data_IF_550681019276
#
_entry.id   IF_550681019276
#
_cell.length_a   1.000
_cell.length_b   1.000
_cell.length_c   1.000
_cell.angle_alpha   90.00
_cell.angle_beta   90.00
_cell.angle_gamma   90.00
#
_symmetry.space_group_name_H-M   'P 1'
#
loop_
_entity.id
_entity.type
_entity.pdbx_description
1 polymer ?
#
# COMPACT_ATOMS: atom_id res chain seq x y z
N UNK A 1 14.76 -18.97 -11.62
CA UNK A 1 15.04 -18.73 -10.57
C UNK A 1 14.79 -17.69 -10.19
N UNK A 2 13.54 -16.76 -9.06
CA UNK A 2 13.18 -15.82 -9.22
C UNK A 2 14.68 -14.76 -9.10
N UNK A 3 14.56 -13.33 -9.29
CA UNK A 3 15.69 -12.56 -8.85
C UNK A 3 15.37 -12.69 -6.99
N UNK A 4 16.75 -13.39 -6.53
CA UNK A 4 17.20 -13.29 -5.01
C UNK A 4 17.94 -11.51 -5.01
N UNK A 5 16.59 -11.12 -4.28
CA UNK A 5 16.61 -9.43 -4.19
C UNK A 5 17.19 -9.72 -2.42
N UNK A 6 18.60 -9.65 -2.47
CA UNK A 6 18.74 -9.42 -0.92
C UNK A 6 19.24 -8.53 -0.88
N UNK A 7 19.03 -7.43 -0.81
CA UNK A 7 19.66 -5.92 -0.32
C UNK A 7 18.84 -5.71 0.77
N UNK A 8 18.82 -6.23 2.08
CA UNK A 8 18.33 -5.93 3.28
C UNK A 8 18.13 -4.20 3.25
N UNK A 9 17.30 -3.69 3.57
CA UNK A 9 17.08 -2.55 4.35
C UNK A 9 18.14 -2.35 5.64
N UNK A 10 18.82 -1.14 5.38
CA UNK A 10 19.52 -0.82 5.88
C UNK A 10 18.76 -0.92 8.00
N UNK A 11 19.47 -1.78 8.66
CA UNK A 11 18.97 -1.87 9.81
C UNK A 11 17.29 -2.66 10.21
N UNK A 12 17.33 -3.32 9.32
CA UNK A 12 16.03 -4.04 9.58
C UNK A 12 16.46 -5.66 10.14
N UNK A 13 15.85 -5.99 11.19
CA UNK A 13 15.93 -6.85 11.92
C UNK A 13 15.96 -8.23 10.89
N UNK A 14 16.27 -9.59 10.79
CA UNK A 14 15.62 -10.47 10.54
C UNK A 14 15.04 -11.04 11.86
N UNK A 15 14.35 -11.31 11.62
CA UNK A 15 13.38 -12.68 12.58
C UNK A 15 13.57 -13.70 12.07
N UNK A 16 13.72 -14.05 13.41
CA UNK A 16 14.67 -15.73 13.03
C UNK A 16 13.33 -16.83 12.70
N UNK A 17 13.42 -17.76 11.37
CA UNK A 17 11.83 -18.49 11.14
C UNK A 17 11.08 -19.08 12.36
N UNK A 18 10.45 -19.20 12.06
CA UNK A 18 9.05 -20.48 13.03
C UNK A 18 9.82 -21.70 12.81
N UNK A 19 9.90 -22.41 13.86
CA UNK A 19 10.19 -23.94 13.57
C UNK A 19 8.80 -24.94 13.21
N UNK A 20 7.41 -24.37 13.58
CA UNK A 20 6.14 -24.60 13.29
C UNK A 20 5.41 -23.79 12.82
N UNK A 21 4.53 -23.79 12.11
CA UNK A 21 3.55 -23.04 11.56
C UNK A 21 2.73 -22.15 12.89
N UNK A 22 2.45 -20.97 12.60
CA UNK A 22 1.93 -20.11 13.71
C UNK A 22 1.26 -19.34 13.24
N UNK A 23 0.06 -18.79 13.72
CA UNK A 23 -1.13 -18.17 13.39
C UNK A 23 -1.18 -17.10 14.51
N UNK A 24 -1.43 -16.09 14.02
CA UNK A 24 -1.13 -14.65 14.72
C UNK A 24 -2.96 -13.68 14.57
N UNK A 25 -3.18 -12.95 15.17
CA UNK A 25 -4.36 -12.62 15.16
C UNK A 25 -5.84 -13.59 15.92
N UNK A 26 -6.92 -13.19 15.42
CA UNK A 26 -8.17 -13.74 15.52
C UNK A 26 -8.62 -14.05 14.81
N UNK A 27 -10.28 -14.53 15.03
CA UNK A 27 -11.03 -15.36 14.17
C UNK A 27 -11.71 -14.82 12.77
N UNK A 28 -11.12 -13.06 12.40
CA UNK A 28 -11.89 -12.10 11.43
C UNK A 28 -10.10 -11.60 10.50
N UNK A 29 -9.60 -11.23 11.67
CA UNK A 29 -8.18 -11.31 10.39
C UNK A 29 -6.86 -12.01 10.97
N UNK A 30 -6.33 -12.38 10.59
CA UNK A 30 -5.30 -13.78 10.68
C UNK A 30 -4.08 -13.71 10.25
N UNK A 31 -2.81 -13.91 10.09
CA UNK A 31 -1.61 -14.43 9.37
C UNK A 31 -0.99 -15.84 9.53
N UNK A 32 -0.96 -16.42 8.92
CA UNK A 32 -0.30 -18.12 9.01
C UNK A 32 1.31 -17.67 8.89
N UNK A 33 2.32 -17.88 9.40
CA UNK A 33 3.70 -17.91 9.39
C UNK A 33 4.61 -19.12 9.30
N UNK A 34 5.00 -19.84 8.17
CA UNK A 34 5.12 -20.99 8.14
C UNK A 34 6.65 -21.19 8.25
N UNK A 35 7.05 -22.20 8.47
CA UNK A 35 8.50 -22.70 8.46
C UNK A 35 9.80 -22.40 7.07
N UNK A 36 9.21 -22.49 6.34
CA UNK A 36 9.16 -21.90 4.77
C UNK A 36 9.49 -20.52 4.33
N UNK A 37 9.22 -19.61 5.73
CA UNK A 37 9.18 -18.18 5.48
C UNK A 37 8.16 -17.19 4.55
N UNK A 38 7.23 -18.31 4.13
CA UNK A 38 5.58 -18.04 3.66
C UNK A 38 5.24 -17.34 4.68
N UNK A 39 4.17 -15.99 4.63
CA UNK A 39 3.10 -15.50 5.56
C UNK A 39 1.96 -15.16 4.63
N UNK A 40 1.29 -16.42 5.57
CA UNK A 40 -0.61 -16.30 4.37
C UNK A 40 -0.98 -15.22 4.95
N UNK A 41 -1.33 -14.45 4.40
CA UNK A 41 -2.46 -13.01 4.84
C UNK A 41 -3.75 -13.11 4.08
N UNK A 42 -4.11 -14.15 3.12
CA UNK A 42 -4.85 -14.18 2.15
C UNK A 42 -6.90 -14.59 3.21
N UNK A 43 -6.87 -15.00 4.68
CA UNK A 43 -7.51 -15.76 5.37
C UNK A 43 -7.85 -16.48 4.69
N UNK A 44 -7.30 -17.44 4.10
CA UNK A 44 -8.22 -18.81 3.42
C UNK A 44 -8.01 -19.90 4.63
N UNK A 45 -7.01 -20.11 5.05
CA UNK A 45 -6.78 -21.35 5.97
C UNK A 45 -6.58 -20.44 7.48
N UNK A 46 -7.13 -21.17 8.10
CA UNK A 46 -6.84 -21.15 9.91
C UNK A 46 -6.31 -22.87 10.18
N UNK A 47 -5.45 -22.67 10.99
CA UNK A 47 -4.35 -23.62 11.96
C UNK A 47 -5.61 -24.23 12.40
N UNK A 48 -5.41 -25.63 12.77
CA UNK A 48 -6.60 -26.48 13.57
C UNK A 48 -7.28 -25.40 14.75
N UNK A 49 -8.14 -25.81 14.73
CA UNK A 49 -8.79 -24.75 16.84
C UNK A 49 -7.67 -25.95 17.78
N UNK A 50 -7.11 -26.75 17.98
CA UNK A 50 -6.14 -27.22 18.77
C UNK A 50 -4.74 -26.46 18.87
N UNK A 51 -4.54 -25.70 17.67
CA UNK A 51 -3.57 -24.83 17.76
C UNK A 51 -3.70 -23.70 17.77
N UNK A 52 -4.60 -22.90 18.07
CA UNK A 52 -4.67 -21.45 18.18
C UNK A 52 -4.21 -20.79 19.59
N UNK A 53 -3.78 -20.06 19.63
CA UNK A 53 -3.12 -19.24 20.48
C UNK A 53 -4.15 -18.39 21.30
N UNK A 54 -4.10 -19.13 22.55
CA UNK A 54 -4.99 -18.53 23.19
C UNK A 54 -4.25 -17.08 24.01
N UNK A 55 -5.31 -16.19 23.42
CA UNK A 55 -4.97 -14.68 23.81
C UNK A 55 -5.38 -14.06 25.55
N UNK A 56 -3.97 -14.45 26.15
CA UNK A 56 -3.69 -14.12 27.67
C UNK A 56 -2.55 -13.81 27.74
N UNK A 57 -2.06 -12.36 27.00
CA UNK A 57 -0.69 -12.37 27.56
C UNK A 57 0.45 -13.09 28.32
N UNK A 58 0.46 -14.46 28.25
CA UNK A 58 1.57 -15.42 28.60
C UNK A 58 2.03 -16.03 27.57
N UNK A 59 3.46 -16.43 28.06
CA UNK A 59 4.23 -16.83 27.99
C UNK A 59 4.00 -18.10 26.86
N UNK A 60 3.82 -18.31 25.38
CA UNK A 60 3.49 -19.79 24.19
C UNK A 60 4.05 -20.96 25.58
N UNK A 61 3.94 -21.64 26.10
CA UNK A 61 4.55 -22.78 26.89
C UNK A 61 3.83 -23.78 26.05
N UNK A 62 5.21 -24.17 25.12
CA UNK A 62 4.57 -25.82 24.73
C UNK A 62 4.58 -26.71 25.42
N UNK A 63 3.49 -27.10 25.94
CA UNK A 63 3.21 -28.49 27.14
C UNK A 63 3.23 -29.55 26.00
N UNK A 64 4.47 -30.04 25.80
CA UNK A 64 4.40 -31.34 24.95
C UNK A 64 4.07 -32.43 25.64
N UNK A 65 3.44 -33.09 24.33
CA UNK A 65 2.83 -35.09 24.60
C UNK A 65 1.29 -34.55 24.45
N UNK A 66 0.99 -34.16 22.95
CA UNK A 66 -0.27 -34.80 22.60
C UNK A 66 -0.11 -35.07 20.98
N UNK A 67 -0.05 -36.62 20.62
CA UNK A 67 0.19 -36.34 19.43
C UNK A 67 -1.13 -35.56 18.06
N UNK A 68 -0.65 -34.07 18.03
CA UNK A 68 -0.91 -33.76 17.28
C UNK A 68 -1.27 -34.33 15.73
N UNK A 69 -2.22 -34.34 15.27
CA UNK A 69 -2.38 -35.24 13.78
C UNK A 69 -2.28 -33.76 13.19
N UNK A 70 -0.77 -34.04 12.79
CA UNK A 70 -0.19 -32.68 12.01
C UNK A 70 -0.56 -31.55 11.64
N UNK A 71 -0.37 -30.56 12.08
CA UNK A 71 0.10 -29.10 11.58
C UNK A 71 0.89 -29.89 10.36
N UNK A 72 0.29 -29.10 9.11
CA UNK A 72 0.81 -29.08 7.75
C UNK A 72 2.24 -28.28 7.98
N UNK A 73 3.92 -29.20 8.13
CA UNK A 73 4.92 -27.61 8.29
C UNK A 73 4.91 -27.58 7.04
N UNK A 74 4.00 -27.72 5.95
CA UNK A 74 4.31 -27.29 4.61
C UNK A 74 3.00 -26.23 4.71
N UNK A 75 2.74 -24.97 3.75
CA UNK A 75 2.09 -23.99 3.59
C UNK A 75 0.44 -24.83 2.23
N UNK A 76 -0.67 -24.76 2.15
CA UNK A 76 -1.38 -24.99 1.25
C UNK A 76 -0.73 -24.57 0.52
N UNK A 77 -1.27 -25.80 -1.20
CA UNK A 77 -0.87 -24.97 -2.44
C UNK A 77 -1.89 -24.25 -2.25
N UNK A 78 -1.23 -23.10 -3.98
CA UNK A 78 -1.65 -22.09 -3.99
C UNK A 78 -3.29 -22.19 -4.83
N UNK A 79 -4.16 -21.37 -4.67
CA UNK A 79 -5.40 -20.95 -5.01
C UNK A 79 -5.58 -20.26 -6.25
N UNK A 80 -6.59 -20.93 -6.15
CA UNK A 80 -6.88 -19.59 -7.57
C UNK A 80 -6.81 -18.22 -7.61
N UNK A 81 -7.72 -17.34 -6.76
CA UNK A 81 -7.58 -16.48 -6.64
C UNK A 81 -5.79 -15.66 -5.71
N UNK A 82 -5.05 -16.45 -5.52
CA UNK A 82 -3.84 -16.85 -4.60
C UNK A 82 -2.71 -16.12 -5.41
N UNK A 83 -1.73 -15.31 -4.68
CA UNK A 83 -0.16 -15.25 -5.33
C UNK A 83 0.70 -15.18 -4.13
N UNK A 84 2.10 -15.28 -4.46
CA UNK A 84 3.27 -15.67 -3.27
C UNK A 84 3.89 -14.66 -4.00
N UNK A 85 4.16 -13.75 -3.03
CA UNK A 85 4.83 -12.28 -3.23
C UNK A 85 5.87 -12.42 -2.30
N UNK A 86 6.98 -12.22 -3.25
CA UNK A 86 8.36 -12.35 -2.88
C UNK A 86 8.60 -10.60 -1.87
N UNK A 87 9.18 -10.85 -0.66
CA UNK A 87 9.28 -9.41 0.24
C UNK A 87 10.71 -9.78 0.72
N UNK A 88 11.14 -8.08 0.92
CA UNK A 88 12.40 -8.48 1.52
C UNK A 88 12.57 -8.96 3.12
N UNK A 89 13.72 -9.68 2.94
CA UNK A 89 14.10 -10.39 4.47
C UNK A 89 14.08 -11.98 3.77
N UNK A 90 14.09 -12.21 2.69
CA UNK A 90 13.59 -13.24 2.45
C UNK A 90 12.96 -14.18 2.29
N UNK A 91 11.87 -13.70 2.33
CA UNK A 91 10.05 -13.98 2.57
C UNK A 91 9.05 -13.89 1.36
N UNK A 92 8.19 -14.91 1.88
CA UNK A 92 7.15 -14.44 0.81
C UNK A 92 6.00 -14.34 1.46
N UNK A 93 4.51 -13.41 0.96
CA UNK A 93 3.45 -13.76 1.30
C UNK A 93 2.57 -13.62 0.40
N UNK A 94 1.86 -14.39 1.36
CA UNK A 94 0.53 -15.15 -0.09
C UNK A 94 -0.49 -14.00 0.64
N UNK A 95 -1.31 -13.46 -0.87
CA UNK A 95 -2.36 -12.42 -0.86
C UNK A 95 -3.36 -13.27 -1.46
N UNK A 96 -4.77 -12.68 -1.35
CA UNK A 96 -5.86 -12.77 -1.71
C UNK A 96 -6.06 -11.71 -2.72
N UNK A 97 -6.11 -12.12 -4.31
CA UNK A 97 -5.82 -11.12 -5.64
C UNK A 97 -7.66 -10.76 -5.82
N UNK A 98 -8.30 -11.36 -5.11
CA UNK A 98 -9.54 -10.74 -5.14
C UNK A 98 -10.08 -9.53 -4.07
N UNK A 99 -9.34 -9.54 -2.77
CA UNK A 99 -9.43 -8.71 -1.37
C UNK A 99 -7.77 -7.88 -1.82
N UNK A 100 -7.25 -7.93 -2.59
CA UNK A 100 -6.33 -6.83 -2.90
C UNK A 100 -6.20 -5.69 -3.90
N UNK A 101 -5.44 -4.56 -2.96
CA UNK A 101 -6.13 -3.56 -4.23
C UNK A 101 -4.74 -2.37 -4.55
N UNK A 102 -4.19 -1.90 -5.30
CA UNK A 102 -2.79 -0.98 -5.37
C UNK A 102 -3.66 0.23 -5.05
N UNK A 103 -2.89 0.58 -4.28
CA UNK A 103 -3.33 2.32 -4.05
C UNK A 103 -2.45 3.37 -4.44
N UNK A 104 -2.70 4.07 -5.67
CA UNK A 104 -1.64 4.84 -6.15
C UNK A 104 -2.27 6.23 -5.22
N UNK A 105 -1.19 7.31 -4.73
CA UNK A 105 -1.85 8.11 -4.20
C UNK A 105 -0.31 9.20 -5.06
N UNK A 106 -1.62 10.46 -5.14
CA UNK A 106 -0.88 11.61 -5.47
C UNK A 106 -0.25 11.57 -6.61
N UNK A 107 0.04 10.58 -7.01
CA UNK A 107 0.69 10.56 -8.77
C UNK A 107 -0.11 11.83 -9.99
N UNK A 108 -0.20 13.37 -9.49
CA UNK A 108 -1.00 14.18 -10.18
C UNK A 108 0.35 15.30 -10.42
N UNK A 109 -0.42 15.86 -11.51
CA UNK A 109 0.12 16.79 -12.20
C UNK A 109 0.87 18.05 -11.19
N UNK A 110 -0.18 18.55 -10.38
CA UNK A 110 0.54 19.35 -9.27
C UNK A 110 1.82 18.67 -8.74
N UNK A 111 2.23 17.22 -8.31
CA UNK A 111 3.42 16.85 -7.89
C UNK A 111 4.72 17.04 -8.56
N UNK A 112 3.75 16.34 -9.72
CA UNK A 112 4.95 16.01 -10.77
C UNK A 112 5.59 16.30 -12.50
N UNK A 113 4.41 17.50 -12.33
CA UNK A 113 4.98 18.21 -13.91
C UNK A 113 5.55 19.40 -13.68
N UNK A 114 6.95 19.29 -14.24
CA UNK A 114 7.93 20.08 -14.27
C UNK A 114 7.72 21.56 -13.75
N UNK A 115 6.67 22.37 -15.06
CA UNK A 115 6.17 23.51 -14.94
C UNK A 115 5.81 24.16 -12.90
N UNK A 116 5.29 22.91 -12.49
CA UNK A 116 4.62 23.14 -11.21
C UNK A 116 6.08 22.74 -10.18
N UNK A 117 6.61 21.95 -10.29
CA UNK A 117 7.51 21.31 -9.42
C UNK A 117 8.49 20.27 -10.09
N UNK A 118 9.67 20.46 -9.19
CA UNK A 118 11.08 19.81 -9.76
C UNK A 118 10.64 18.48 -8.44
N UNK A 119 10.25 17.24 -9.45
CA UNK A 119 10.12 16.04 -8.10
C UNK A 119 10.51 14.68 -9.59
N UNK A 120 12.08 14.59 -9.40
CA UNK A 120 12.69 13.97 -10.52
C UNK A 120 12.50 12.70 -10.15
N UNK A 121 12.21 12.22 -8.65
CA UNK A 121 12.60 11.04 -7.82
C UNK A 121 10.71 10.69 -8.40
N UNK A 122 9.91 11.13 -8.08
CA UNK A 122 8.46 10.74 -8.27
C UNK A 122 8.25 10.72 -9.25
N UNK A 123 9.17 11.22 -10.70
CA UNK A 123 8.45 10.57 -12.35
C UNK A 123 9.19 9.57 -12.48
N UNK A 124 10.47 9.17 -11.84
CA UNK A 124 10.81 7.55 -11.67
C UNK A 124 9.72 6.79 -11.48
N UNK A 125 8.94 7.04 -10.38
CA UNK A 125 7.56 5.99 -10.27
C UNK A 125 6.60 5.81 -11.37
N UNK A 126 6.34 6.77 -11.94
CA UNK A 126 5.71 6.13 -13.27
C UNK A 126 5.82 5.30 -14.36
N UNK A 127 6.69 4.84 -14.90
CA UNK A 127 7.11 3.56 -15.49
C UNK A 127 6.91 1.83 -14.54
N UNK A 128 7.43 2.03 -13.43
CA UNK A 128 7.15 0.95 -12.73
C UNK A 128 5.39 1.03 -12.52
N UNK A 129 4.76 2.23 -12.11
CA UNK A 129 3.44 1.86 -12.01
C UNK A 129 2.65 1.24 -13.46
N UNK A 130 2.94 2.03 -14.64
CA UNK A 130 2.86 1.81 -15.93
C UNK A 130 2.53 0.00 -16.09
N UNK A 131 3.67 -0.28 -15.35
CA UNK A 131 4.32 -1.50 -15.78
C UNK A 131 3.79 -2.81 -14.82
N UNK A 132 3.23 -2.69 -13.40
CA UNK A 132 2.30 -3.13 -12.92
C UNK A 132 0.81 -3.19 -13.00
N UNK A 133 0.14 -2.18 -13.41
CA UNK A 133 -1.11 -1.89 -13.29
C UNK A 133 -2.11 -3.13 -13.95
N UNK A 134 -1.42 -3.20 -15.30
CA UNK A 134 -1.91 -3.94 -16.41
C UNK A 134 -2.39 -5.48 -15.92
N UNK A 135 -1.03 -6.28 -15.24
CA UNK A 135 -0.70 -7.52 -14.80
C UNK A 135 -1.97 -7.68 -13.44
N UNK A 136 -1.79 -6.34 -13.00
CA UNK A 136 -2.62 -6.48 -11.52
C UNK A 136 -4.09 -6.92 -11.55
N UNK A 137 -4.63 -6.26 -12.31
CA UNK A 137 -6.00 -5.59 -13.35
C UNK A 137 -6.17 -7.47 -13.54
N UNK A 138 -5.45 -8.24 -14.57
CA UNK A 138 -5.56 -9.67 -15.12
C UNK A 138 -5.90 -10.18 -14.13
N UNK A 139 -5.29 -10.46 -12.79
CA UNK A 139 -5.58 -11.01 -11.81
C UNK A 139 -6.54 -10.35 -10.56
N UNK A 140 -7.28 -9.73 -10.82
CA UNK A 140 -8.76 -9.18 -10.50
C UNK A 140 -7.97 -7.83 -9.23
N UNK A 141 -6.92 -7.95 -9.06
CA UNK A 141 -6.14 -6.84 -8.34
C UNK A 141 -6.84 -5.28 -8.39
N UNK A 142 -7.60 -4.53 -7.96
CA UNK A 142 -7.94 -3.44 -7.94
C UNK A 142 -7.09 -2.33 -8.05
N UNK A 143 -7.11 -1.19 -8.94
CA UNK A 143 -6.20 0.55 -8.70
C UNK A 143 -6.88 1.40 -8.06
N UNK A 144 -6.44 1.62 -7.06
CA UNK A 144 -7.15 3.20 -6.32
C UNK A 144 -6.23 4.19 -6.65
N UNK A 145 -6.98 5.30 -7.56
CA UNK A 145 -5.99 6.30 -7.74
C UNK A 145 -6.57 7.49 -6.26
N UNK A 146 -5.88 7.45 -5.83
CA UNK A 146 -6.15 8.23 -4.31
C UNK A 146 -5.67 9.55 -4.51
N UNK A 147 -6.22 10.49 -4.37
CA UNK A 147 -5.60 11.94 -5.05
C UNK A 147 -6.46 12.79 -4.21
N UNK A 148 -5.45 14.36 -4.24
CA UNK A 148 -6.05 15.65 -3.67
C UNK A 148 -7.18 15.69 -4.59
N UNK A 149 -8.51 16.48 -4.24
CA UNK A 149 -9.32 16.68 -4.82
C UNK A 149 -10.73 17.84 -4.18
N UNK A 150 -10.44 19.13 -4.36
CA UNK A 150 -11.18 19.45 -2.89
C UNK A 150 -12.09 20.48 -3.68
N UNK A 151 -13.26 20.45 -3.11
CA UNK A 151 -14.44 21.23 -3.31
C UNK A 151 -14.36 22.21 -2.18
N UNK A 152 -15.04 23.51 -2.55
CA UNK A 152 -15.38 24.85 -2.54
C UNK A 152 -16.08 24.53 -0.41
N UNK A 153 -16.08 23.40 -0.27
CA UNK A 153 -17.03 23.30 0.63
C UNK A 153 -15.29 22.53 1.69
N UNK A 154 -14.54 22.30 1.20
CA UNK A 154 -13.49 21.38 2.06
C UNK A 154 -12.79 22.48 1.86
N UNK A 155 -12.36 23.44 1.40
CA UNK A 155 -11.51 24.79 1.55
C UNK A 155 -12.02 25.55 3.07
N UNK A 156 -13.05 25.23 3.32
CA UNK A 156 -13.28 25.91 4.94
C UNK A 156 -13.61 25.07 5.68
N UNK A 157 -12.56 23.83 5.48
CA UNK A 157 -12.63 22.54 6.79
C UNK A 157 -11.19 22.29 7.20
N UNK A 158 -10.27 22.56 6.01
CA UNK A 158 -8.63 21.66 5.89
C UNK A 158 -8.39 22.93 7.18
N UNK A 159 -7.64 22.01 8.23
CA UNK A 159 -6.56 22.69 9.70
C UNK A 159 -5.87 23.85 9.19
N UNK A 160 -5.51 24.42 9.45
CA UNK A 160 -4.94 25.50 9.75
C UNK A 160 -2.72 25.54 9.39
N UNK A 161 -2.58 24.56 10.04
CA UNK A 161 -1.22 23.79 9.81
C UNK A 161 -0.71 23.05 8.44
N UNK A 162 -2.26 22.82 8.06
CA UNK A 162 -2.11 21.87 6.31
C UNK A 162 -2.14 23.35 5.38
N UNK A 163 -2.87 24.14 5.45
CA UNK A 163 -3.11 25.39 4.60
C UNK A 163 -1.97 26.25 4.72
N UNK A 164 -1.09 26.48 5.46
CA UNK A 164 0.19 26.71 6.00
C UNK A 164 0.99 26.21 5.52
N UNK A 165 1.08 24.85 5.43
CA UNK A 165 2.38 23.43 4.78
C UNK A 165 1.97 23.77 2.76
N UNK A 166 0.83 24.05 2.22
CA UNK A 166 1.08 24.16 1.50
C UNK A 166 1.00 25.47 0.51
N UNK A 167 1.04 26.54 1.10
CA UNK A 167 1.24 27.96 0.86
C UNK A 167 2.67 28.77 0.99
N UNK A 168 3.50 27.32 1.83
CA UNK A 168 5.08 27.88 1.35
C UNK A 168 5.80 27.78 0.02
N UNK A 169 5.27 27.18 -1.25
CA UNK A 169 5.84 27.44 -2.41
C UNK A 169 5.96 28.45 -3.08
N UNK A 170 4.82 29.67 -2.32
CA UNK A 170 4.77 30.93 -3.18
C UNK A 170 4.02 30.82 -4.12
N UNK A 171 3.05 29.70 -4.42
CA UNK A 171 1.81 29.57 -5.44
C UNK A 171 0.84 29.49 -5.09
N UNK A 172 0.61 30.07 -4.12
CA UNK A 172 -1.06 30.21 -2.89
C UNK A 172 -0.65 28.69 -2.56
N UNK A 173 -1.87 28.87 -1.98
CA UNK A 173 -2.32 27.65 -0.69
C UNK A 173 -3.89 26.80 -1.53
N UNK A 174 -4.29 26.22 -1.12
CA UNK A 174 -5.41 25.10 -1.72
C UNK A 174 -6.32 26.80 -2.41
N UNK A 175 -6.50 26.20 -3.16
CA UNK A 175 -8.08 26.95 -4.20
C UNK A 175 -7.51 27.85 -4.71
N UNK A 176 -5.77 27.94 -4.70
CA UNK A 176 -5.39 29.61 -5.00
C UNK A 176 -4.88 29.44 -6.58
N UNK A 177 -5.62 30.38 -7.31
CA UNK A 177 -4.88 30.25 -8.69
C UNK A 177 -3.21 29.75 -9.35
N UNK A 178 -2.78 29.01 -10.37
CA UNK A 178 -1.83 28.67 -10.70
C UNK A 178 -1.91 29.37 -11.88
N UNK A 179 -0.17 29.10 -12.89
CA UNK A 179 -0.32 29.73 -13.78
C UNK A 179 -1.15 28.98 -15.09
N UNK A 180 -1.41 29.75 -16.09
CA UNK A 180 -1.67 29.17 -17.71
C UNK A 180 -2.56 28.34 -17.33
N UNK A 181 -2.35 26.82 -17.68
CA UNK A 181 -3.67 25.95 -18.02
C UNK A 181 -4.07 25.01 -16.82
N UNK A 182 -3.40 25.38 -15.66
CA UNK A 182 -3.54 24.46 -14.66
C UNK A 182 -4.76 24.47 -13.80
N UNK A 183 -4.95 25.55 -13.78
CA UNK A 183 -6.74 26.08 -13.06
C UNK A 183 -6.27 26.28 -11.24
N UNK A 184 -7.25 26.28 -10.43
CA UNK A 184 -7.06 26.38 -9.13
C UNK A 184 -6.72 24.99 -8.33
N UNK A 185 -5.37 25.19 -7.15
CA UNK A 185 -4.14 23.99 -6.84
C UNK A 185 -5.15 22.99 -6.19
N UNK A 186 -5.25 21.85 -6.35
CA UNK A 186 -5.54 20.68 -5.79
C UNK A 186 -7.04 20.86 -6.30
N UNK A 187 -8.05 21.76 -6.33
CA UNK A 187 -9.47 21.62 -6.79
C UNK A 187 -9.87 20.72 -7.72
N UNK A 188 -11.37 19.68 -7.44
CA UNK A 188 -11.44 18.93 -8.36
C UNK A 188 -11.62 19.38 -10.15
N UNK A 189 -11.21 18.53 -10.84
CA UNK A 189 -11.77 18.78 -12.30
C UNK A 189 -10.69 19.67 -12.36
N UNK A 190 -9.49 20.20 -11.94
CA UNK A 190 -8.34 21.14 -12.79
C UNK A 190 -7.47 20.36 -13.23
N UNK A 191 -7.05 21.04 -13.96
CA UNK A 191 -5.57 20.34 -15.13
C UNK A 191 -4.61 19.82 -13.86
N UNK A 192 -4.18 20.58 -12.71
CA UNK A 192 -3.26 20.02 -12.09
C UNK A 192 -3.95 19.20 -11.26
N UNK A 193 -5.05 18.41 -10.64
CA UNK A 193 -5.50 17.28 -10.15
C UNK A 193 -5.38 16.60 -10.67
N UNK A 194 -5.43 16.13 -12.43
CA UNK A 194 -5.05 15.42 -12.96
C UNK A 194 -4.19 14.52 -12.52
N UNK A 195 -4.02 13.17 -13.18
CA UNK A 195 -2.69 12.14 -13.22
C UNK A 195 -1.92 12.77 -13.80
N UNK A 196 -0.67 12.81 -13.62
CA UNK A 196 0.89 12.93 -14.67
C UNK A 196 1.04 12.32 -15.50
N UNK A 197 0.85 12.63 -17.04
CA UNK A 197 1.27 12.23 -18.28
C UNK A 197 0.54 10.64 -18.51
N UNK A 198 1.52 9.64 -18.69
CA UNK A 198 0.64 8.74 -19.34
C UNK A 198 -0.15 8.16 -18.24
N UNK A 199 -0.14 8.44 -16.76
CA UNK A 199 -0.90 7.40 -15.78
C UNK A 199 -2.36 8.20 -15.78
N UNK A 200 -2.71 9.55 -16.38
CA UNK A 200 -4.20 9.62 -16.83
C UNK A 200 -4.85 9.09 -18.19
N UNK A 201 -4.17 8.12 -19.23
CA UNK A 201 -4.67 7.58 -19.98
C UNK A 201 -4.69 6.07 -19.13
N UNK A 202 -3.56 5.98 -18.60
CA UNK A 202 -4.02 4.34 -17.75
C UNK A 202 -5.06 4.65 -17.02
N UNK A 203 -5.43 5.43 -16.17
CA UNK A 203 -6.57 5.37 -15.46
C UNK A 203 -7.74 4.82 -16.41
N UNK A 204 -7.67 6.32 -17.22
CA UNK A 204 -9.24 6.09 -18.46
C UNK A 204 -9.46 4.75 -19.05
N UNK A 205 -8.36 4.23 -19.37
CA UNK A 205 -8.20 2.54 -19.68
C UNK A 205 -9.02 1.55 -18.53
N UNK A 206 -8.92 2.04 -17.25
CA UNK A 206 -8.87 0.92 -16.12
C UNK A 206 -10.46 1.34 -15.91
N UNK A 207 -10.93 2.70 -15.61
CA UNK A 207 -12.40 3.11 -15.13
C UNK A 207 -13.16 2.37 -16.08
N UNK A 208 -12.85 2.72 -17.23
CA UNK A 208 -13.50 2.45 -18.98
C UNK A 208 -14.02 0.60 -18.47
N UNK A 209 -13.00 -0.52 -18.13
CA UNK A 209 -13.22 -1.75 -17.88
C UNK A 209 -13.41 -1.90 -16.15
N UNK A 210 -13.73 -0.91 -15.29
CA UNK A 210 -14.22 -1.07 -14.32
C UNK A 210 -13.53 -1.75 -12.99
N UNK A 211 -12.09 -2.08 -13.45
CA UNK A 211 -11.12 -1.98 -12.52
C UNK A 211 -10.18 -1.24 -11.73
N UNK A 212 -10.27 0.31 -11.96
CA UNK A 212 -10.06 1.69 -11.58
C UNK A 212 -10.91 2.37 -10.63
N UNK A 213 -10.59 2.94 -9.38
CA UNK A 213 -11.36 3.99 -8.95
C UNK A 213 -10.95 4.94 -8.67
N UNK A 214 -11.40 6.48 -8.99
CA UNK A 214 -11.01 7.73 -8.51
C UNK A 214 -11.32 7.82 -6.86
N UNK A 215 -10.26 8.54 -6.11
CA UNK A 215 -10.63 8.23 -5.27
C UNK A 215 -10.44 10.00 -4.13
N UNK A 216 -11.13 10.80 -3.77
CA UNK A 216 -10.90 12.11 -3.71
C UNK A 216 -10.83 12.21 -2.19
N UNK A 217 -9.54 12.76 -1.69
CA UNK A 217 -8.80 12.66 -0.60
C UNK A 217 -9.09 14.53 -0.40
N UNK A 218 -8.97 15.18 0.79
CA UNK A 218 -9.27 16.17 1.03
C UNK A 218 -7.78 16.33 2.74
N UNK A 219 -7.25 15.46 2.95
CA UNK A 219 -5.83 15.47 3.84
C UNK A 219 -5.01 14.43 3.42
N UNK A 220 -3.86 14.92 4.12
CA UNK A 220 -2.72 14.05 3.67
C UNK A 220 -2.82 12.35 3.58
N UNK A 221 -3.67 12.10 4.48
CA UNK A 221 -4.03 10.34 4.50
C UNK A 221 -4.83 10.35 3.66
N UNK A 222 -5.21 9.08 3.34
CA UNK A 222 -6.47 8.97 2.20
C UNK A 222 -7.47 8.30 3.23
N UNK A 223 -7.08 8.03 4.87
CA UNK A 223 -7.69 7.09 5.68
C UNK A 223 -7.95 7.90 7.07
N UNK A 224 -7.96 9.64 7.27
CA UNK A 224 -7.05 10.13 8.57
C UNK A 224 -8.11 10.15 9.12
N UNK A 225 -9.65 9.80 8.71
CA UNK A 225 -11.00 10.11 9.36
C UNK A 225 -11.91 8.80 9.42
N UNK A 226 -13.17 8.75 10.55
CA UNK A 226 -13.71 7.75 10.07
C UNK A 226 -14.94 7.50 8.78
N UNK A 227 -14.84 6.98 7.75
CA UNK A 227 -15.73 6.64 6.75
C UNK A 227 -15.12 7.89 6.13
N UNK A 228 -14.08 8.07 5.56
CA UNK A 228 -13.33 8.39 4.29
C UNK A 228 -13.87 7.95 3.29
N UNK A 229 -13.82 8.34 1.77
CA UNK A 229 -14.14 8.12 0.33
C UNK A 229 -13.49 6.44 0.21
N UNK A 230 -11.89 6.07 0.80
CA UNK A 230 -11.09 5.53 0.74
C UNK A 230 -11.76 4.07 1.40
N UNK A 231 -12.01 4.59 2.45
CA UNK A 231 -11.98 3.52 3.73
C UNK A 231 -13.75 2.94 3.47
N UNK A 232 -14.74 3.72 3.25
CA UNK A 232 -15.91 3.17 2.64
C UNK A 232 -16.04 2.32 1.15
N UNK A 233 -15.15 2.50 0.72
CA UNK A 233 -15.01 1.77 -0.57
C UNK A 233 -14.20 0.41 -0.10
N UNK A 234 -13.15 0.34 0.63
CA UNK A 234 -12.22 -0.60 1.19
C UNK A 234 -13.36 -1.60 1.53
N UNK A 235 -14.04 -1.22 2.56
CA UNK A 235 -14.79 -2.15 3.70
C UNK A 235 -15.90 -3.07 2.76
N UNK A 236 -16.88 -1.66 1.68
CA UNK A 236 -17.75 -2.24 0.56
C UNK A 236 -17.06 -3.71 -0.40
N UNK A 237 -16.08 -3.10 -0.77
CA UNK A 237 -15.32 -4.12 -1.40
C UNK A 237 -14.36 -5.53 -0.99
N UNK A 238 -14.64 -5.22 0.40
CA UNK A 238 -14.17 -7.07 1.04
C UNK A 238 -12.33 -6.47 0.88
N UNK A 239 -12.27 -6.02 1.06
CA UNK A 239 -10.79 -5.46 0.43
C UNK A 239 -9.66 -5.57 1.76
N UNK A 240 -8.96 -6.26 2.24
CA UNK A 240 -7.65 -6.74 2.99
C UNK A 240 -6.54 -6.49 3.19
N UNK A 241 -6.10 -6.21 1.75
CA UNK A 241 -4.69 -6.24 1.23
C UNK A 241 -4.79 -4.68 0.29
N UNK A 242 -3.65 -4.13 1.03
CA UNK A 242 -2.88 -3.00 0.01
C UNK A 242 -1.67 -2.74 -0.27
N UNK A 243 -1.27 -2.62 -1.50
CA UNK A 243 -0.23 -2.07 -2.04
C UNK A 243 0.05 -0.75 -2.35
N UNK A 244 0.76 0.12 -1.71
CA UNK A 244 1.06 1.37 -1.60
C UNK A 244 2.20 2.14 -2.57
N UNK A 245 1.62 2.93 -3.33
CA UNK A 245 2.72 3.66 -4.38
C UNK A 245 2.02 5.24 -4.32
N UNK A 246 2.92 5.77 -4.73
CA UNK A 246 2.81 6.73 -5.38
C UNK A 246 3.46 8.56 -4.58
N UNK A 247 3.92 9.43 -4.26
CA UNK A 247 4.61 10.49 -3.39
C UNK A 247 3.36 11.50 -2.35
N UNK A 248 4.46 12.18 -1.58
CA UNK A 248 5.49 11.60 -1.45
C UNK A 248 5.37 10.77 0.03
N UNK A 249 6.60 9.62 -0.09
CA UNK A 249 6.67 8.72 0.31
C UNK A 249 6.39 8.97 1.77
N UNK A 250 7.09 9.78 2.51
CA UNK A 250 7.31 10.15 3.90
C UNK A 250 6.30 11.19 4.21
N UNK A 251 5.04 11.43 3.80
CA UNK A 251 3.70 12.34 3.71
C UNK A 251 2.61 11.54 3.14
N UNK A 252 2.27 11.72 2.38
CA UNK A 252 0.99 11.41 2.01
C UNK A 252 0.41 9.65 1.81
N UNK A 253 1.92 8.96 1.53
CA UNK A 253 2.06 7.54 1.46
C UNK A 253 2.24 7.16 2.90
N UNK A 254 2.69 7.58 3.32
CA UNK A 254 3.41 6.62 4.57
C UNK A 254 1.57 7.23 6.03
N UNK A 255 1.28 8.55 5.61
CA UNK A 255 0.21 9.01 6.37
C UNK A 255 -1.24 7.64 5.98
N UNK A 256 -1.19 7.63 4.87
CA UNK A 256 -2.37 6.26 4.56
C UNK A 256 -1.82 5.25 4.88
N UNK A 257 -0.74 4.75 4.76
CA UNK A 257 0.04 3.36 5.40
C UNK A 257 -0.18 3.49 6.77
N UNK A 258 0.16 3.93 7.49
CA UNK A 258 -0.22 3.95 8.72
C UNK A 258 -1.26 4.42 9.50
N UNK A 259 -2.02 4.52 9.18
CA UNK A 259 -4.25 4.66 9.13
C UNK A 259 -4.38 3.71 8.33
N UNK A 260 -3.88 3.23 7.26
CA UNK A 260 -4.46 1.32 7.06
C UNK A 260 -4.11 0.32 8.35
N UNK A 261 -2.74 0.31 8.44
CA UNK A 261 -1.94 -0.61 9.71
C UNK A 261 -2.96 -0.12 10.72
N UNK A 262 -3.01 0.82 11.24
CA UNK A 262 -4.22 0.89 12.67
C UNK A 262 -5.59 0.50 12.38
N UNK A 263 -5.92 0.13 11.32
CA UNK A 263 -7.21 -0.54 10.83
C UNK A 263 -7.38 -1.91 10.63
N UNK A 264 -6.29 -2.26 10.74
CA UNK A 264 -5.98 -3.46 10.10
C UNK A 264 -5.62 -4.45 9.02
N UNK A 265 -5.63 -3.79 8.12
CA UNK A 265 -4.87 -3.99 6.48
C UNK A 265 -3.89 -4.70 6.59
N UNK A 266 -3.59 -5.42 5.59
CA UNK A 266 -2.14 -5.68 5.24
C UNK A 266 -1.55 -4.75 4.73
N UNK A 267 -0.32 -4.43 4.77
CA UNK A 267 0.26 -3.18 4.17
C UNK A 267 1.83 -3.64 3.33
N UNK A 268 1.30 -3.65 1.97
CA UNK A 268 3.02 -3.90 1.52
C UNK A 268 3.59 -2.76 0.64
N UNK A 269 4.64 -2.16 0.77
CA UNK A 269 4.89 -1.51 0.19
C UNK A 269 6.29 -1.75 -1.30
N UNK A 270 5.62 -0.70 -2.20
CA UNK A 270 6.13 -1.36 -3.76
C UNK A 270 7.20 -0.10 -3.14
N UNK A 271 8.40 -0.84 -3.57
CA UNK A 271 9.95 0.63 -2.91
C UNK A 271 10.53 1.43 -4.02
N UNK A 272 9.99 0.88 -5.29
CA UNK A 272 10.54 1.22 -6.73
C UNK A 272 9.34 2.53 -7.31
N UNK A 273 8.03 1.99 -6.62
CA UNK A 273 6.78 3.07 -6.88
C UNK A 273 6.49 3.81 -5.84
N UNK A 274 7.29 3.69 -5.15
CA UNK A 274 7.05 5.40 -4.04
C UNK A 274 8.84 6.18 -4.11
N UNK A 275 8.16 7.28 -3.59
CA UNK A 275 9.33 8.37 -3.70
C UNK A 275 8.82 10.15 -2.59
N UNK A 276 9.96 10.41 -2.84
CA UNK A 276 9.63 12.32 -1.80
C UNK A 276 11.39 13.03 -2.45
N UNK A 277 10.41 13.92 -1.86
CA UNK A 277 11.16 15.15 -2.35
C UNK A 277 12.28 15.87 -0.99
N UNK A 278 12.01 14.92 0.14
CA UNK A 278 12.79 14.94 1.62
C UNK A 278 14.21 14.70 1.41
N UNK A 279 14.54 15.89 2.44
CA UNK A 279 16.12 15.26 2.49
C UNK A 279 16.87 13.81 2.90
N UNK A 280 17.97 13.37 2.53
CA UNK A 280 18.25 12.04 2.98
C UNK A 280 17.93 10.99 3.91
N UNK A 281 17.68 10.05 4.18
CA UNK A 281 17.38 9.51 5.00
C UNK A 281 15.61 9.47 4.90
N UNK A 282 14.64 10.46 4.71
CA UNK A 282 13.16 10.42 4.93
C UNK A 282 12.50 9.32 3.60
N UNK A 283 12.94 8.57 2.68
CA UNK A 283 12.89 7.49 1.62
C UNK A 283 13.40 6.46 2.54
N UNK A 284 14.58 6.61 3.03
CA UNK A 284 15.00 5.16 3.85
C UNK A 284 14.35 4.91 4.95
N UNK A 285 13.76 5.78 5.83
CA UNK A 285 12.92 5.64 7.20
C UNK A 285 11.44 5.38 6.90
N UNK A 286 10.61 5.54 5.54
CA UNK A 286 9.74 5.06 5.19
C UNK A 286 9.58 3.80 5.20
N UNK A 287 10.73 3.03 4.57
CA UNK A 287 11.12 1.65 3.98
C UNK A 287 11.99 0.51 5.22
N UNK A 288 12.36 1.34 6.01
CA UNK A 288 12.78 0.55 7.29
C UNK A 288 11.15 0.40 7.85
N UNK A 289 10.58 1.52 8.69
CA UNK A 289 9.37 1.38 8.95
C UNK A 289 7.99 0.63 8.29
N UNK A 290 7.86 0.60 7.09
CA UNK A 290 6.78 -0.38 6.59
C UNK A 290 7.12 -1.95 6.67
N UNK A 291 8.51 -2.15 6.20
CA UNK A 291 8.89 -3.47 6.19
C UNK A 291 9.90 -3.73 7.83
N UNK A 292 9.98 -3.47 8.83
CA UNK A 292 10.09 -3.66 10.15
C UNK A 292 8.63 -3.76 10.63
N UNK A 293 7.94 -2.66 11.40
CA UNK A 293 6.85 -2.40 11.63
C UNK A 293 4.90 -3.12 11.37
N UNK A 294 5.18 -2.01 9.74
CA UNK A 294 3.32 -1.36 9.20
C UNK A 294 3.64 -3.09 8.71
N UNK A 295 4.36 -3.63 8.07
CA UNK A 295 4.07 -4.71 7.29
C UNK A 295 4.99 -5.09 6.13
N UNK A 296 5.12 -4.90 4.91
CA UNK A 296 5.89 -5.75 4.15
C UNK A 296 6.58 -4.91 3.12
N UNK A 297 7.72 -5.23 2.37
CA UNK A 297 8.13 -4.29 1.20
C UNK A 297 8.65 -4.89 0.30
N UNK A 298 7.91 -4.45 -1.03
CA UNK A 298 8.66 -5.47 -2.45
C UNK A 298 8.52 -4.36 -3.15
N UNK A 299 8.72 -4.54 -4.71
CA UNK A 299 8.71 -3.57 -5.18
C UNK A 299 7.71 -4.60 -6.73
N UNK A 300 7.58 -3.49 -7.95
CA UNK A 300 6.79 -3.90 -8.83
C UNK A 300 7.24 -5.26 -9.98
N UNK A 301 8.40 -5.18 -9.83
CA UNK A 301 8.84 -6.31 -10.96
C UNK A 301 8.53 -7.83 -9.87
N UNK A 302 8.92 -7.64 -8.67
CA UNK A 302 8.71 -9.26 -7.55
C UNK A 302 7.08 -9.45 -8.05
N UNK A 303 6.55 -8.22 -7.75
CA UNK A 303 5.10 -8.69 -7.82
C UNK A 303 4.24 -8.68 -9.38
N UNK A 304 4.86 -8.67 -10.43
CA UNK A 304 4.45 -8.84 -11.61
C UNK A 304 5.17 -10.12 -12.03
N UNK A 305 6.34 -10.76 -11.68
CA UNK A 305 6.85 -12.03 -11.71
C UNK A 305 5.82 -13.07 -10.63
N UNK A 306 5.32 -12.62 -9.76
CA UNK A 306 4.24 -13.83 -8.97
C UNK A 306 3.18 -13.69 -9.82
N UNK A 307 2.15 -13.11 -10.25
CA UNK A 307 1.41 -12.16 -10.77
C UNK A 307 0.97 -13.08 -12.54
N UNK A 308 2.62 -13.18 -12.86
CA UNK A 308 2.65 -14.48 -14.09
C UNK A 308 2.24 -15.66 -13.82
#
# INVERSE_FOLDING_TARGET
MPPIYDTPILGMTTRPPVTTPVEYGNSASYWVEYPSGLIDVSLSHHLSPSDHWQSNGGTVTHNGSEKTNGARAEPPALGENQADIPVDGGRTVRIDTSATAIVVIDMQNFFLHPDLRDHPTGLKCVDPLLNIVPPARKKGIKVLWVNWGLTEHELKTIPPSLVRGFMKSGRGGFGGQLPGKFGRLLMRGEYNSELYGPLQEEYLKGEKAGTDVWIHKNRMSGLWGYQTALDLWLEENGITTLFFAGVNADQCVLGTLVDAYFRGYNCITLEDAIATTSPEGGLANVLYNAGNSYGFVTDTSRVIYALS
#
